data_IF_168045955120
#
_entry.id   IF_168045955120
#
_cell.length_a   1.000
_cell.length_b   1.000
_cell.length_c   1.000
_cell.angle_alpha   90.00
_cell.angle_beta   90.00
_cell.angle_gamma   90.00
#
_symmetry.space_group_name_H-M   'P 1'
#
loop_
_entity.id
_entity.type
_entity.pdbx_description
1 polymer ?
#
# COMPACT_ATOMS: atom_id res chain seq x y z
N UNK A 1 18.58 -10.99 -6.49
CA UNK A 1 18.73 -9.40 -6.10
C UNK A 1 17.92 -10.10 -4.61
N UNK A 2 18.17 -8.52 -3.44
CA UNK A 2 16.98 -9.11 -1.96
C UNK A 2 15.24 -8.82 -2.54
N UNK A 3 15.28 -8.27 -3.18
CA UNK A 3 13.51 -8.01 -3.39
C UNK A 3 13.06 -9.59 -3.70
N UNK A 4 13.20 -10.16 -4.60
CA UNK A 4 13.14 -11.79 -5.42
C UNK A 4 13.12 -12.71 -3.84
N UNK A 5 14.17 -12.77 -2.79
CA UNK A 5 14.23 -13.35 -1.68
C UNK A 5 13.45 -13.20 -0.84
N UNK A 6 13.13 -11.94 -1.00
CA UNK A 6 11.65 -11.51 -0.01
C UNK A 6 10.39 -12.24 -0.22
N UNK A 7 10.06 -11.92 -1.74
CA UNK A 7 8.78 -12.19 -2.51
C UNK A 7 8.86 -13.51 -2.74
N UNK A 8 9.55 -14.65 -2.50
CA UNK A 8 9.72 -15.90 -2.56
C UNK A 8 9.14 -16.50 -0.71
N UNK A 9 9.56 -15.66 0.12
CA UNK A 9 8.60 -16.42 1.39
C UNK A 9 7.23 -16.19 1.11
N UNK A 10 6.49 -17.61 1.56
CA UNK A 10 5.08 -17.92 1.83
C UNK A 10 4.44 -16.72 2.34
N UNK A 11 3.05 -16.56 2.31
CA UNK A 11 2.11 -15.89 2.79
C UNK A 11 2.39 -14.33 3.12
N UNK A 12 2.98 -13.84 2.34
CA UNK A 12 2.98 -12.48 2.29
C UNK A 12 1.73 -11.32 2.39
N UNK A 13 1.86 -10.50 3.96
CA UNK A 13 0.47 -9.69 3.70
C UNK A 13 0.74 -8.83 2.21
N UNK A 14 -0.07 -7.88 2.32
CA UNK A 14 -0.28 -7.27 0.79
C UNK A 14 0.69 -5.63 1.97
N UNK A 15 0.66 -5.09 2.85
CA UNK A 15 1.76 -4.32 3.24
C UNK A 15 3.04 -4.42 3.07
N UNK A 16 3.12 -5.67 3.26
CA UNK A 16 4.64 -6.33 2.93
C UNK A 16 4.91 -6.16 1.60
N UNK A 17 4.07 -6.94 0.60
CA UNK A 17 4.57 -6.72 -0.73
C UNK A 17 4.74 -5.42 -1.36
N UNK A 18 3.63 -4.65 -0.77
CA UNK A 18 3.92 -2.71 -1.25
C UNK A 18 5.19 -2.48 -1.01
N UNK A 19 5.29 -2.54 0.39
CA UNK A 19 7.03 -1.81 0.62
C UNK A 19 8.17 -2.81 0.09
N UNK A 20 8.17 -4.21 -0.63
CA UNK A 20 9.19 -5.00 -0.79
C UNK A 20 9.27 -4.22 -2.38
N UNK A 21 7.76 -3.84 -2.88
CA UNK A 21 7.52 -3.36 -4.87
C UNK A 21 7.74 -1.86 -5.11
N UNK A 22 6.95 -1.14 -4.02
CA UNK A 22 7.27 0.03 -4.03
C UNK A 22 8.48 1.02 -4.55
N UNK A 23 9.60 0.47 -4.42
CA UNK A 23 10.70 1.31 -4.03
C UNK A 23 11.27 1.18 -6.13
N UNK A 24 10.32 -0.18 -6.86
CA UNK A 24 10.63 0.07 -7.95
C UNK A 24 10.10 0.56 -8.97
N UNK A 25 10.52 0.91 -10.18
CA UNK A 25 9.83 1.72 -11.44
C UNK A 25 8.71 0.26 -11.50
N UNK A 26 7.42 0.28 -12.26
CA UNK A 26 6.98 -0.84 -13.01
C UNK A 26 7.47 -1.16 -13.54
N UNK A 27 7.99 -0.97 -14.80
CA UNK A 27 8.90 -1.66 -15.71
C UNK A 27 9.84 -2.62 -15.32
N UNK A 28 10.63 -2.54 -14.32
CA UNK A 28 11.45 -3.37 -13.36
C UNK A 28 10.15 -4.50 -13.10
N UNK A 29 9.19 -4.15 -11.94
CA UNK A 29 8.42 -5.22 -11.30
C UNK A 29 7.81 -6.00 -12.69
N UNK A 30 7.65 -5.47 -13.60
CA UNK A 30 7.38 -6.12 -15.00
C UNK A 30 8.89 -7.43 -15.34
N UNK A 31 9.84 -6.92 -15.18
CA UNK A 31 10.82 -7.67 -15.79
C UNK A 31 10.92 -8.38 -15.11
N UNK A 32 11.20 -8.16 -13.24
CA UNK A 32 10.89 -9.67 -11.92
C UNK A 32 9.65 -10.76 -12.56
N UNK A 33 8.95 -10.06 -12.55
CA UNK A 33 7.59 -10.88 -13.38
C UNK A 33 7.87 -11.92 -14.24
N UNK A 34 8.08 -11.38 -15.44
CA UNK A 34 8.52 -12.24 -16.52
C UNK A 34 9.93 -13.10 -16.26
N UNK A 35 10.79 -12.53 -16.11
CA UNK A 35 11.82 -13.19 -15.43
C UNK A 35 12.10 -14.45 -14.72
N UNK A 36 11.03 -14.39 -13.75
CA UNK A 36 11.08 -15.42 -12.16
C UNK A 36 10.39 -16.49 -12.54
N UNK A 37 11.08 -17.83 -12.12
CA UNK A 37 10.47 -19.50 -11.95
C UNK A 37 9.70 -19.43 -11.35
N UNK A 38 9.64 -18.65 -10.05
CA UNK A 38 9.11 -18.92 -8.76
C UNK A 38 7.50 -19.00 -8.85
N UNK A 39 6.50 -19.29 -8.47
CA UNK A 39 4.89 -19.50 -9.06
C UNK A 39 4.49 -18.01 -7.55
N UNK A 40 5.47 -18.91 -6.76
CA UNK A 40 4.74 -18.05 -5.21
C UNK A 40 5.31 -15.91 -5.60
N UNK A 41 6.43 -16.04 -6.51
CA UNK A 41 7.16 -14.88 -6.42
C UNK A 41 6.25 -13.93 -7.84
N UNK A 42 5.55 -14.85 -8.86
CA UNK A 42 4.64 -14.71 -9.41
C UNK A 42 3.34 -14.38 -9.37
N UNK A 43 2.50 -15.18 -8.42
CA UNK A 43 1.61 -14.75 -7.33
C UNK A 43 1.57 -13.46 -7.15
N UNK A 44 3.12 -13.15 -6.00
CA UNK A 44 2.75 -11.72 -5.30
C UNK A 44 3.04 -10.49 -6.53
N UNK A 45 3.57 -10.90 -6.92
CA UNK A 45 3.69 -9.31 -7.86
C UNK A 45 2.19 -9.37 -8.88
N UNK A 46 1.84 -10.75 -9.22
CA UNK A 46 0.42 -10.49 -9.62
C UNK A 46 -0.51 -9.52 -8.82
N UNK A 47 -0.30 -9.83 -7.47
CA UNK A 47 -1.67 -9.14 -6.36
C UNK A 47 -1.01 -8.09 -6.43
N UNK A 48 0.33 -7.33 -6.52
CA UNK A 48 0.70 -5.86 -6.70
C UNK A 48 -0.13 -5.48 -8.00
N UNK A 49 -0.17 -5.72 -8.88
CA UNK A 49 -0.83 -5.30 -9.94
C UNK A 49 -2.04 -5.41 -9.98
N UNK A 50 -3.07 -6.26 -9.35
CA UNK A 50 -4.42 -6.35 -9.85
C UNK A 50 -4.83 -5.76 -8.29
N UNK A 51 -4.23 -5.63 -7.03
CA UNK A 51 -4.99 -5.31 -5.99
C UNK A 51 -4.35 -4.05 -5.11
N UNK A 52 -3.23 -3.73 -5.14
CA UNK A 52 -2.09 -2.88 -4.27
C UNK A 52 -2.13 -1.65 -5.17
N UNK A 53 -1.64 -1.98 -6.41
CA UNK A 53 -0.99 -0.51 -6.68
C UNK A 53 -2.11 0.48 -7.71
N UNK A 54 -3.66 -0.43 -8.19
CA UNK A 54 -4.44 0.83 -7.89
C UNK A 54 -5.54 1.23 -6.96
N UNK A 55 -5.07 0.77 -5.51
CA UNK A 55 -5.67 0.80 -4.42
C UNK A 55 -5.45 2.21 -4.14
N UNK A 56 -6.42 3.17 -3.72
CA UNK A 56 -6.56 4.52 -3.32
C UNK A 56 -6.99 4.91 -2.14
N UNK A 57 -6.93 5.51 -1.73
CA UNK A 57 -7.64 6.59 -0.55
C UNK A 57 -8.80 7.25 -0.93
N UNK A 58 -9.75 7.17 -0.31
CA UNK A 58 -10.99 8.08 -0.39
C UNK A 58 -10.95 9.01 0.16
N UNK A 59 -10.19 9.62 0.78
CA UNK A 59 -10.10 10.51 1.78
C UNK A 59 -8.91 11.62 1.32
N UNK A 60 -8.80 12.38 1.62
CA UNK A 60 -7.60 13.70 0.93
C UNK A 60 -6.97 14.22 1.98
N UNK A 61 -6.35 15.04 1.36
CA UNK A 61 -5.38 16.20 2.50
C UNK A 61 -6.47 17.17 2.85
N UNK A 62 -7.62 17.72 1.96
CA UNK A 62 -8.84 18.95 2.36
C UNK A 62 -9.17 18.11 3.39
N UNK A 63 -9.65 16.83 3.35
CA UNK A 63 -10.59 16.00 4.87
C UNK A 63 -9.68 16.01 6.08
N UNK A 64 -8.62 16.22 5.91
CA UNK A 64 -7.42 16.13 7.25
C UNK A 64 -7.22 17.60 7.49
N UNK A 65 -7.33 18.58 6.96
CA UNK A 65 -7.53 20.03 6.92
C UNK A 65 -8.88 20.14 7.67
N UNK A 66 -9.55 19.72 7.14
CA UNK A 66 -11.06 19.70 8.16
C UNK A 66 -11.16 19.21 9.48
N UNK A 67 -10.43 18.51 10.05
CA UNK A 67 -10.20 17.27 11.09
C UNK A 67 -9.24 17.89 11.75
N UNK A 68 -8.43 19.31 11.28
CA UNK A 68 -7.39 20.28 12.01
C UNK A 68 -6.25 20.14 11.61
N UNK A 69 -6.19 19.02 11.12
CA UNK A 69 -4.76 18.94 10.42
C UNK A 69 -4.18 19.71 9.19
N UNK A 70 -3.59 20.55 9.92
CA UNK A 70 -2.79 22.03 9.18
C UNK A 70 -1.16 21.41 9.00
N UNK A 71 -0.74 20.89 9.48
CA UNK A 71 0.62 20.84 8.46
C UNK A 71 0.75 19.88 7.58
N UNK A 72 1.41 20.47 6.81
CA UNK A 72 1.32 19.37 5.37
C UNK A 72 2.37 18.00 5.83
N UNK A 73 3.82 18.08 6.73
CA UNK A 73 4.46 16.95 6.77
C UNK A 73 3.31 16.07 7.22
N UNK A 74 3.00 16.46 8.48
CA UNK A 74 1.51 15.67 9.00
C UNK A 74 0.88 14.89 8.85
N UNK A 75 0.34 15.90 7.19
CA UNK A 75 -1.03 15.27 6.27
C UNK A 75 -0.12 14.39 5.70
N UNK A 76 0.70 14.42 5.19
CA UNK A 76 1.19 13.27 4.17
C UNK A 76 1.60 12.34 5.42
N UNK A 77 1.88 12.06 6.68
CA UNK A 77 2.50 11.00 7.11
C UNK A 77 0.98 10.30 7.73
N UNK A 78 -0.04 10.96 7.90
CA UNK A 78 -1.80 10.52 8.26
C UNK A 78 -2.22 9.93 7.21
N UNK A 79 -2.04 10.44 5.66
CA UNK A 79 -2.35 9.25 4.85
C UNK A 79 -1.35 8.76 3.97
N UNK A 80 -0.16 8.30 4.63
CA UNK A 80 0.31 7.05 4.47
C UNK A 80 -0.18 6.39 5.09
N UNK A 81 -0.07 6.56 6.76
CA UNK A 81 -0.39 5.47 7.70
C UNK A 81 -1.84 4.66 7.53
N UNK A 82 -3.33 5.39 7.14
CA UNK A 82 -4.09 5.14 6.56
C UNK A 82 -4.13 4.61 5.49
N UNK A 83 -3.28 4.52 4.05
CA UNK A 83 -3.10 3.98 3.15
C UNK A 83 -2.83 2.52 3.73
N UNK A 84 -1.84 2.44 4.75
CA UNK A 84 -1.52 1.15 4.99
C UNK A 84 -2.38 0.62 5.62
N UNK A 85 -2.91 1.07 6.87
CA UNK A 85 -3.94 0.42 7.15
C UNK A 85 -5.12 0.02 6.46
N UNK A 86 -5.16 0.81 5.48
CA UNK A 86 -6.37 0.26 4.10
C UNK A 86 -5.91 -0.89 3.51
N UNK A 87 -4.95 -1.20 3.16
CA UNK A 87 -4.49 -2.50 2.90
C UNK A 87 -3.90 -3.80 3.46
N UNK A 88 -3.87 -3.21 4.84
CA UNK A 88 -4.44 -4.44 5.79
C UNK A 88 -5.32 -4.90 6.31
N UNK A 89 -6.35 -3.56 6.52
CA UNK A 89 -7.74 -4.01 7.19
C UNK A 89 -8.72 -3.63 5.96
N UNK A 90 -8.65 -3.92 4.89
CA UNK A 90 -9.60 -3.56 3.78
C UNK A 90 -10.90 -2.90 4.06
N UNK A 91 -9.98 -1.01 3.91
CA UNK A 91 -10.90 0.20 4.14
C UNK A 91 -11.06 0.57 3.34
N UNK A 92 -11.97 0.21 1.95
CA UNK A 92 -12.08 0.04 0.72
C UNK A 92 -13.12 1.29 0.42
N UNK A 93 -13.70 1.96 1.81
CA UNK A 93 -14.57 2.95 1.62
C UNK A 93 -14.65 4.18 2.63
N UNK A 94 -14.93 5.34 1.97
CA UNK A 94 -14.36 6.70 2.41
C UNK A 94 -15.18 6.62 4.07
N UNK A 95 -16.57 5.98 4.34
CA UNK A 95 -16.51 5.74 5.78
C UNK A 95 -15.95 4.73 6.66
N UNK A 96 -15.23 4.00 6.09
CA UNK A 96 -14.30 2.89 6.91
C UNK A 96 -12.88 3.76 7.27
N UNK A 97 -12.84 4.58 5.88
CA UNK A 97 -11.03 5.76 6.31
C UNK A 97 -11.61 6.19 7.20
N UNK A 98 -12.85 7.62 7.00
CA UNK A 98 -12.76 8.68 7.85
C UNK A 98 -13.05 7.91 9.46
N UNK A 99 -13.81 6.40 10.20
CA UNK A 99 -13.48 5.89 10.69
C UNK A 99 -12.45 5.86 11.42
N UNK A 100 -11.67 5.29 10.69
CA UNK A 100 -10.40 5.28 11.03
C UNK A 100 -9.38 6.52 11.47
N UNK A 101 -9.41 7.42 10.87
CA UNK A 101 -8.95 8.62 11.08
C UNK A 101 -9.35 9.18 12.59
N UNK A 102 -10.43 8.85 12.67
CA UNK A 102 -10.90 9.58 14.30
C UNK A 102 -10.35 8.89 15.31
N UNK A 103 -9.46 7.64 15.15
CA UNK A 103 -9.23 6.85 16.04
C UNK A 103 -7.92 6.98 16.11
N UNK A 104 -6.93 7.50 14.77
CA UNK A 104 -5.68 8.28 15.02
C UNK A 104 -5.82 9.20 15.86
N UNK A 105 -5.05 9.37 16.85
CA UNK A 105 -5.30 10.80 17.43
C UNK A 105 -4.20 11.56 16.53
N UNK A 106 -4.68 12.63 15.38
CA UNK A 106 -4.42 13.61 14.62
C UNK A 106 -3.83 14.70 15.04
#
# INVERSE_FOLDING_TARGET
SGAIRRLSKSRLRQLQIYHILKPFPEMIIWYMYAKTQSPTVKKHIKLYFDEILPHSLKVNGDDLIKQGVTDGERIGQVLQKLFELSLEQGLDTRKKQMKILKTMNL
#
